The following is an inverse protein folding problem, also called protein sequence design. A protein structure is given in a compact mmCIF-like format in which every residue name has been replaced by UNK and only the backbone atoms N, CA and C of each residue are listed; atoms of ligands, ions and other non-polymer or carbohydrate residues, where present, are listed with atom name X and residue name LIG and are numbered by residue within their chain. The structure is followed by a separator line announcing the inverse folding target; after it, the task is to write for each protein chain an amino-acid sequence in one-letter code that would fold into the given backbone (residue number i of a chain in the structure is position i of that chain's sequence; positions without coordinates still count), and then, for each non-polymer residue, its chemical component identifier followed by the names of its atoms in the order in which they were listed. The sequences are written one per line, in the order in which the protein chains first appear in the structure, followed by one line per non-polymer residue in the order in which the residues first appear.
data_IF_519064416655
#
_entry.id   IF_519064416655
#
_cell.length_a   1.000
_cell.length_b   1.000
_cell.length_c   1.000
_cell.angle_alpha   90.00
_cell.angle_beta   90.00
_cell.angle_gamma   90.00
#
_symmetry.space_group_name_H-M   'P 1'
#
loop_
_entity.id
_entity.type
_entity.pdbx_description
1 polymer ?
#
# COMPACT_ATOMS: atom_id res chain seq x y z
N UNK A 1 -11.42 -2.32 1.81
CA UNK A 1 -11.08 -2.37 0.03
C UNK A 1 -11.51 -0.39 -0.43
N UNK A 2 -10.42 -0.14 -1.35
CA UNK A 2 -10.46 1.13 -1.04
C UNK A 2 -11.35 2.00 -2.66
N UNK A 3 -12.55 1.95 -2.29
CA UNK A 3 -13.54 3.00 -2.75
C UNK A 3 -13.62 4.15 -3.07
N UNK A 4 -14.68 5.06 -3.51
CA UNK A 4 -14.71 6.27 -3.33
C UNK A 4 -15.36 6.80 -1.98
N UNK A 5 -16.26 5.53 -0.95
CA UNK A 5 -16.59 6.29 -0.43
C UNK A 5 -15.14 6.26 1.26
N UNK A 6 -14.00 5.32 0.88
CA UNK A 6 -12.58 5.75 1.17
C UNK A 6 -11.98 6.75 1.33
N UNK A 7 -11.90 7.43 0.23
CA UNK A 7 -10.93 8.38 -0.22
C UNK A 7 -11.20 9.81 0.72
N UNK A 8 -10.04 10.27 1.16
CA UNK A 8 -10.79 12.21 1.96
C UNK A 8 -10.93 13.01 0.86
N UNK A 9 -11.12 14.09 1.24
CA UNK A 9 -11.37 15.13 0.73
C UNK A 9 -10.89 15.98 -0.02
N UNK A 10 -9.02 15.09 -0.06
CA UNK A 10 -7.88 15.97 -1.02
C UNK A 10 -7.54 15.13 -2.13
N UNK A 11 -8.76 14.10 -2.73
CA UNK A 11 -8.74 13.54 -3.49
C UNK A 11 -9.66 14.26 -4.50
N UNK A 12 -9.27 13.86 -5.31
CA UNK A 12 -9.87 14.43 -7.17
C UNK A 12 -10.01 13.36 -8.15
N UNK A 13 -10.93 13.07 -8.82
CA UNK A 13 -11.67 12.06 -9.52
C UNK A 13 -11.89 12.86 -11.20
N UNK A 14 -11.27 11.68 -11.99
CA UNK A 14 -12.04 12.00 -13.62
C UNK A 14 -12.32 10.75 -13.98
N UNK A 15 -13.43 11.22 -14.20
CA UNK A 15 -14.64 9.75 -14.81
C UNK A 15 -14.14 10.12 -16.00
N UNK A 16 -14.57 8.89 -17.27
CA UNK A 16 -13.99 8.72 -18.46
C UNK A 16 -15.34 9.66 -19.53
N UNK A 17 -14.13 10.00 -20.45
CA UNK A 17 -15.20 11.50 -21.06
C UNK A 17 -16.64 11.07 -21.48
N UNK A 18 -17.02 10.08 -22.00
CA UNK A 18 -18.11 9.15 -22.69
C UNK A 18 -19.19 9.46 -21.63
N UNK A 19 -18.49 8.80 -20.24
CA UNK A 19 -19.47 8.12 -18.90
C UNK A 19 -19.91 10.16 -18.33
N UNK A 20 -18.99 11.06 -18.34
CA UNK A 20 -19.24 11.85 -17.44
C UNK A 20 -19.92 12.81 -18.06
N UNK A 21 -20.08 13.18 -19.49
CA UNK A 21 -21.59 13.77 -20.00
C UNK A 21 -22.56 13.09 -19.63
N UNK A 22 -22.92 11.98 -19.89
CA UNK A 22 -24.14 11.15 -19.51
C UNK A 22 -24.52 11.23 -18.25
N UNK A 23 -23.78 11.41 -17.59
CA UNK A 23 -23.50 11.36 -15.94
C UNK A 23 -24.46 12.96 -15.31
N UNK A 24 -23.28 13.75 -15.58
CA UNK A 24 -23.46 15.50 -15.63
C UNK A 24 -25.22 15.64 -15.86
N UNK A 25 -25.84 14.72 -17.49
CA UNK A 25 -26.68 15.29 -17.74
C UNK A 25 -28.28 14.89 -17.08
N UNK A 26 -27.77 13.68 -16.58
CA UNK A 26 -28.48 12.66 -15.44
C UNK A 26 -28.60 14.30 -14.03
N UNK A 27 -27.95 14.08 -14.04
CA UNK A 27 -27.90 15.04 -12.55
C UNK A 27 -28.66 16.30 -12.90
N UNK A 28 -28.35 16.86 -14.04
CA UNK A 28 -29.27 18.20 -14.50
C UNK A 28 -30.51 17.79 -14.30
N UNK A 29 -31.02 17.01 -15.11
CA UNK A 29 -32.44 16.14 -15.67
C UNK A 29 -32.87 15.98 -14.11
N UNK A 30 -32.54 15.42 -13.14
CA UNK A 30 -33.11 15.21 -11.50
C UNK A 30 -33.10 17.06 -10.88
N UNK A 31 -31.69 17.71 -11.61
CA UNK A 31 -32.36 19.03 -10.73
C UNK A 31 -33.10 19.69 -11.03
N UNK A 32 -33.99 19.64 -12.52
CA UNK A 32 -34.55 20.83 -13.38
C UNK A 32 -33.65 22.07 -13.88
N UNK A 33 -32.07 22.07 -13.18
CA UNK A 33 -31.34 23.07 -14.31
C UNK A 33 -30.01 23.36 -13.90
N UNK A 34 -29.09 23.69 -14.10
CA UNK A 34 -27.33 23.78 -13.71
C UNK A 34 -27.34 24.53 -12.71
N UNK A 35 -27.98 25.87 -12.51
CA UNK A 35 -28.28 26.70 -11.51
C UNK A 35 -28.47 26.08 -9.90
N UNK A 36 -29.31 24.98 -10.03
CA UNK A 36 -29.45 24.16 -9.00
C UNK A 36 -28.73 23.33 -8.32
N UNK A 37 -27.69 22.47 -9.70
CA UNK A 37 -26.90 21.60 -9.49
C UNK A 37 -25.75 22.35 -8.74
N UNK A 38 -25.38 23.74 -9.34
CA UNK A 38 -24.07 24.66 -9.38
C UNK A 38 -24.35 25.15 -7.13
N UNK A 39 -25.62 25.29 -6.91
CA UNK A 39 -25.81 26.29 -5.95
C UNK A 39 -26.18 24.90 -4.37
N UNK A 40 -26.40 23.45 -4.97
CA UNK A 40 -26.13 22.41 -4.23
C UNK A 40 -24.86 21.98 -3.94
N UNK A 41 -24.48 22.05 -4.68
CA UNK A 41 -22.20 21.70 -4.50
C UNK A 41 -21.91 22.84 -3.77
N UNK A 42 -22.43 23.94 -3.58
CA UNK A 42 -21.31 25.45 -3.34
C UNK A 42 -20.20 25.44 -4.32
N UNK A 43 -20.52 25.85 -5.75
CA UNK A 43 -19.58 25.70 -6.26
C UNK A 43 -19.79 27.19 -7.59
N UNK A 44 -18.85 27.60 -8.52
CA UNK A 44 -18.72 28.66 -9.42
C UNK A 44 -19.26 28.56 -10.40
N UNK A 45 -20.43 28.94 -11.64
CA UNK A 45 -21.01 28.45 -13.03
C UNK A 45 -19.10 27.56 -13.85
N UNK A 46 -18.52 28.75 -13.71
CA UNK A 46 -16.81 27.61 -14.61
C UNK A 46 -17.10 26.75 -13.87
N UNK A 47 -16.74 26.93 -12.68
CA UNK A 47 -15.96 25.27 -11.94
C UNK A 47 -16.80 24.22 -12.33
N UNK A 48 -18.42 24.20 -12.55
CA UNK A 48 -19.53 23.05 -12.52
C UNK A 48 -19.05 22.84 -14.24
N UNK A 49 -19.23 24.02 -15.32
CA UNK A 49 -18.81 24.06 -16.50
C UNK A 49 -17.76 22.49 -16.85
N UNK A 50 -16.78 23.79 -16.19
CA UNK A 50 -15.42 22.77 -16.58
C UNK A 50 -15.31 21.08 -16.14
N UNK A 51 -15.90 21.27 -14.88
CA UNK A 51 -16.15 19.89 -14.02
C UNK A 51 -17.08 19.06 -15.31
N UNK A 52 -18.55 19.35 -15.70
CA UNK A 52 -19.21 18.53 -16.77
C UNK A 52 -18.14 18.76 -18.14
N UNK A 53 -17.51 19.24 -18.70
CA UNK A 53 -16.49 19.59 -19.72
C UNK A 53 -15.66 18.64 -19.87
N UNK A 54 -14.82 18.36 -18.26
CA UNK A 54 -13.65 17.50 -17.85
C UNK A 54 -12.47 18.09 -18.92
N UNK A 55 -12.54 19.26 -18.98
CA UNK A 55 -10.86 20.26 -19.51
C UNK A 55 -11.24 21.43 -19.05
N UNK A 56 -10.34 22.11 -18.93
CA UNK A 56 -10.22 23.32 -17.69
C UNK A 56 -10.29 24.47 -18.97
N UNK A 57 -11.12 25.63 -18.53
CA UNK A 57 -11.79 26.69 -19.41
C UNK A 57 -11.57 27.84 -18.79
N UNK A 58 -11.05 28.80 -19.33
CA UNK A 58 -11.06 30.55 -18.56
C UNK A 58 -12.18 31.21 -18.38
N UNK A 59 -12.58 32.01 -17.77
CA UNK A 59 -14.04 32.33 -17.24
C UNK A 59 -14.88 32.92 -18.36
N UNK A 60 -13.54 32.95 -19.32
CA UNK A 60 -14.30 33.99 -21.37
C UNK A 60 -14.56 32.63 -22.01
N UNK A 61 -14.47 31.47 -21.71
CA UNK A 61 -15.00 30.34 -22.43
C UNK A 61 -13.49 29.58 -23.00
N UNK A 62 -12.41 30.36 -23.12
CA UNK A 62 -11.24 30.06 -24.04
C UNK A 62 -10.35 28.99 -22.92
N UNK A 63 -10.14 27.18 -23.73
CA UNK A 63 -9.60 26.54 -23.10
C UNK A 63 -8.15 26.72 -22.87
N UNK A 64 -7.66 26.04 -21.42
CA UNK A 64 -6.95 26.43 -21.09
C UNK A 64 -5.94 25.30 -21.31
N UNK A 65 -6.41 23.63 -21.20
CA UNK A 65 -5.08 22.70 -21.47
C UNK A 65 -5.67 21.93 -20.58
N UNK A 66 -5.42 20.62 -20.55
CA UNK A 66 -5.71 19.85 -19.10
C UNK A 66 -7.14 19.54 -18.77
N UNK A 67 -7.05 18.06 -18.22
CA UNK A 67 -8.01 17.75 -17.64
C UNK A 67 -8.64 18.39 -16.49
N UNK A 68 -10.18 18.48 -16.51
CA UNK A 68 -10.76 19.43 -14.91
C UNK A 68 -11.52 18.16 -14.15
N UNK A 69 -10.30 17.55 -13.02
CA UNK A 69 -10.85 16.89 -11.82
C UNK A 69 -12.19 17.69 -11.11
N UNK A 70 -12.50 16.42 -10.51
CA UNK A 70 -14.12 16.38 -9.46
C UNK A 70 -13.69 15.86 -8.24
N UNK A 71 -13.97 17.20 -7.05
CA UNK A 71 -13.37 16.78 -5.95
C UNK A 71 -14.41 15.53 -5.22
N UNK A 72 -13.52 14.92 -4.40
CA UNK A 72 -14.37 13.32 -4.13
C UNK A 72 -15.70 13.75 -3.28
N UNK A 73 -15.72 14.63 -2.07
CA UNK A 73 -16.59 15.34 -1.76
C UNK A 73 -17.66 15.39 -2.65
N UNK A 74 -17.89 16.56 -3.77
CA UNK A 74 -18.69 17.27 -4.76
C UNK A 74 -18.84 15.87 -5.55
N UNK A 75 -17.99 14.65 -6.16
CA UNK A 75 -18.31 13.92 -6.53
C UNK A 75 -19.32 12.71 -5.98
N UNK A 76 -19.66 12.74 -4.94
CA UNK A 76 -20.71 11.84 -3.79
C UNK A 76 -22.05 12.79 -3.99
N UNK A 77 -21.92 14.02 -3.74
CA UNK A 77 -23.03 14.99 -3.79
C UNK A 77 -23.86 14.35 -5.20
N UNK A 78 -22.94 15.03 -6.45
CA UNK A 78 -23.59 14.51 -7.44
C UNK A 78 -23.92 13.00 -7.89
N UNK A 79 -23.45 11.75 -7.19
CA UNK A 79 -23.92 10.73 -7.14
C UNK A 79 -25.42 10.57 -6.28
N UNK A 80 -25.46 10.71 -5.78
CA UNK A 80 -27.21 11.38 -4.71
C UNK A 80 -27.97 12.25 -5.81
N UNK A 81 -27.50 13.14 -6.31
CA UNK A 81 -28.63 14.04 -6.87
C UNK A 81 -29.09 13.32 -8.11
N UNK A 82 -27.81 12.34 -8.63
CA UNK A 82 -27.77 11.51 -10.08
C UNK A 82 -28.95 10.29 -10.15
N UNK A 83 -28.92 9.66 -8.63
CA UNK A 83 -29.26 8.59 -8.24
C UNK A 83 -28.72 7.56 -8.90
N UNK A 84 -27.61 7.87 -9.20
CA UNK A 84 -26.48 6.43 -10.01
C UNK A 84 -25.91 5.65 -9.06
N UNK A 85 -26.03 4.58 -9.21
CA UNK A 85 -25.05 3.62 -8.48
C UNK A 85 -23.35 3.81 -8.14
N UNK A 86 -23.02 3.79 -7.40
CA UNK A 86 -21.79 3.92 -6.61
C UNK A 86 -21.04 3.49 -7.70
N UNK A 87 -21.22 1.89 -7.85
CA UNK A 87 -20.32 1.05 -8.44
C UNK A 87 -20.43 1.49 -9.77
N UNK A 88 -21.29 1.70 -10.22
CA UNK A 88 -21.01 2.46 -12.11
C UNK A 88 -20.34 3.70 -12.03
N UNK A 89 -20.95 4.73 -11.09
CA UNK A 89 -19.51 5.67 -10.73
C UNK A 89 -17.98 4.81 -10.89
N UNK A 90 -18.03 4.08 -9.92
CA UNK A 90 -16.38 4.00 -9.41
C UNK A 90 -15.37 3.13 -11.10
N UNK A 91 -16.47 2.00 -11.89
CA UNK A 91 -16.36 1.71 -12.72
C UNK A 91 -15.70 2.78 -14.38
N UNK A 92 -16.27 3.73 -13.80
CA UNK A 92 -15.75 4.44 -15.09
C UNK A 92 -14.97 5.45 -14.65
N UNK A 93 -14.47 5.37 -12.95
CA UNK A 93 -12.87 6.61 -13.29
C UNK A 93 -11.57 6.04 -13.96
N UNK A 94 -11.39 7.12 -14.64
CA UNK A 94 -10.31 6.89 -15.42
C UNK A 94 -8.81 7.52 -14.77
N UNK A 95 -8.83 7.93 -13.42
CA UNK A 95 -7.92 8.88 -12.80
C UNK A 95 -8.00 9.27 -12.14
N UNK A 96 -7.26 9.55 -10.65
CA UNK A 96 -7.09 9.92 -9.62
C UNK A 96 -6.10 10.92 -9.35
N UNK A 97 -6.08 12.14 -8.74
CA UNK A 97 -4.68 12.77 -8.04
C UNK A 97 -5.41 13.69 -7.21
N UNK A 98 -4.37 14.14 -6.13
CA UNK A 98 -4.78 14.99 -5.41
C UNK A 98 -4.45 16.81 -5.64
N UNK A 99 -5.24 17.44 -4.77
CA UNK A 99 -5.41 18.91 -5.25
C UNK A 99 -4.23 19.31 -5.62
N UNK A 100 -2.61 18.57 -5.07
CA UNK A 100 -1.47 18.91 -5.89
C UNK A 100 -0.50 18.31 -6.09
N UNK A 101 0.20 17.48 -7.42
CA UNK A 101 0.88 16.96 -7.99
C UNK A 101 -0.10 16.13 -9.15
N UNK A 102 0.74 15.25 -9.49
CA UNK A 102 0.43 14.16 -11.27
C UNK A 102 -0.35 13.37 -10.82
N UNK A 103 -1.52 13.68 -12.09
CA UNK A 103 -2.69 12.09 -11.66
C UNK A 103 -1.73 10.64 -11.90
N UNK A 104 -2.71 10.13 -11.67
CA UNK A 104 -2.22 8.63 -11.38
C UNK A 104 -3.43 7.45 -11.99
N UNK A 105 -3.13 7.16 -13.26
CA UNK A 105 -4.50 6.23 -13.68
C UNK A 105 -4.59 5.44 -13.28
N UNK A 106 -5.74 4.99 -12.45
CA UNK A 106 -6.05 3.34 -11.74
C UNK A 106 -7.73 3.72 -11.77
N UNK A 107 -8.09 2.14 -11.70
CA UNK A 107 -9.28 1.95 -11.51
C UNK A 107 -9.72 1.67 -10.23
N UNK A 108 -10.81 2.39 -10.27
CA UNK A 108 -11.78 2.26 -8.65
C UNK A 108 -12.65 1.61 -8.60
N UNK A 109 -12.90 0.16 -7.38
CA UNK A 109 -12.23 0.70 -6.23
C UNK A 109 -11.46 -0.41 -6.63
N UNK A 110 -9.82 -0.11 -5.77
CA UNK A 110 -8.84 -0.48 -5.62
C UNK A 110 -9.03 -1.84 -4.70
N UNK A 111 -9.03 -3.19 -5.15
CA UNK A 111 -9.23 -4.26 -4.53
C UNK A 111 -8.18 -5.03 -4.24
N UNK A 112 -7.97 -6.02 -3.39
CA UNK A 112 -7.06 -6.93 -3.23
C UNK A 112 -6.29 -7.13 -3.91
N UNK A 113 -5.00 -7.24 -3.91
CA UNK A 113 -3.81 -7.83 -4.82
C UNK A 113 -2.69 -8.00 -4.54
N UNK A 114 -1.94 -8.95 -4.85
CA UNK A 114 -0.77 -9.29 -4.18
C UNK A 114 0.09 -8.30 -4.16
N UNK A 115 0.20 -7.66 -5.54
CA UNK A 115 1.27 -6.76 -5.79
C UNK A 115 1.04 -5.08 -4.65
N UNK A 116 -0.29 -4.81 -4.75
CA UNK A 116 -0.71 -4.24 -3.19
C UNK A 116 -0.76 -4.39 -1.83
N UNK A 117 -0.35 -5.73 -2.19
CA UNK A 117 -0.14 -6.52 -0.75
C UNK A 117 1.61 -6.38 -0.03
N UNK A 118 2.25 -6.86 -1.20
CA UNK A 118 3.90 -6.72 -1.19
C UNK A 118 3.98 -5.59 -0.89
N UNK A 119 3.02 -4.26 -2.06
CA UNK A 119 3.73 -2.72 -1.44
C UNK A 119 3.41 -2.22 0.11
N UNK A 120 1.91 -2.93 0.79
CA UNK A 120 2.10 -2.59 2.26
C UNK A 120 2.96 -3.04 3.20
N UNK A 121 3.22 -4.04 2.72
CA UNK A 121 4.11 -5.08 3.47
C UNK A 121 5.60 -4.51 3.26
N UNK A 122 6.27 -3.92 2.17
CA UNK A 122 7.27 -3.27 2.27
C UNK A 122 7.25 -1.83 2.98
N UNK A 123 6.18 -1.32 3.03
CA UNK A 123 5.45 0.04 3.52
C UNK A 123 6.30 -0.25 5.19
N UNK A 124 5.86 -1.55 5.51
CA UNK A 124 5.63 -2.21 6.64
C UNK A 124 7.19 -2.30 7.04
N UNK A 125 7.86 -2.87 6.42
CA UNK A 125 9.25 -3.28 6.59
C UNK A 125 10.26 -2.29 6.40
N UNK A 126 10.86 -2.23 5.31
CA UNK A 126 12.25 -1.04 5.12
C UNK A 126 11.65 -0.01 4.57
N UNK A 127 10.67 0.81 4.16
CA UNK A 127 9.74 1.19 3.54
C UNK A 127 9.34 2.55 4.51
N UNK A 128 9.25 3.41 3.96
CA UNK A 128 8.82 4.95 5.40
C UNK A 128 8.11 5.95 3.67
N UNK A 129 6.52 5.81 4.62
CA UNK A 129 5.63 6.74 4.25
C UNK A 129 5.95 8.23 4.59
N UNK A 130 6.72 9.32 4.48
CA UNK A 130 6.92 10.30 4.83
C UNK A 130 5.68 10.98 5.78
N UNK A 131 6.24 12.14 6.54
CA UNK A 131 4.71 13.29 7.08
C UNK A 131 3.84 14.06 5.90
N UNK A 132 4.50 14.28 4.59
CA UNK A 132 3.48 14.57 3.08
C UNK A 132 3.53 13.42 2.33
N UNK A 133 3.16 12.41 2.96
CA UNK A 133 2.74 11.15 2.07
C UNK A 133 3.96 10.49 1.13
N UNK A 134 5.00 11.02 1.00
CA UNK A 134 6.15 10.38 0.11
C UNK A 134 6.05 9.08 0.86
N UNK A 135 5.92 7.93 -0.48
CA UNK A 135 6.01 6.73 -0.02
C UNK A 135 7.60 6.94 -0.55
N UNK A 136 8.57 5.97 0.20
CA UNK A 136 10.04 6.12 -0.60
C UNK A 136 10.26 3.84 0.36
N UNK A 137 10.94 3.63 -0.63
CA UNK A 137 11.51 2.43 -0.29
C UNK A 137 13.09 2.07 -0.74
N UNK A 138 14.10 2.01 0.52
CA UNK A 138 15.53 1.84 0.90
C UNK A 138 15.53 0.55 0.63
N UNK A 139 16.94 -0.09 -0.03
CA UNK A 139 17.38 -1.82 -0.28
C UNK A 139 18.69 -1.38 -0.35
N UNK A 140 19.82 -2.29 -0.49
CA UNK A 140 20.90 -2.91 -0.82
C UNK A 140 20.71 -3.56 -2.06
N UNK A 141 19.84 -4.21 -2.86
CA UNK A 141 19.18 -4.85 -3.43
C UNK A 141 18.52 -4.87 -4.61
N UNK A 142 19.43 -4.43 -5.69
CA UNK A 142 18.93 -3.86 -6.73
C UNK A 142 17.72 -4.73 -7.63
N UNK A 143 17.53 -6.34 -7.58
CA UNK A 143 16.96 -6.90 -7.76
C UNK A 143 14.86 -6.44 -6.89
N UNK A 144 15.51 -6.41 -6.06
CA UNK A 144 14.13 -5.93 -5.21
C UNK A 144 13.81 -4.40 -5.45
N UNK A 145 14.51 -3.62 -5.17
CA UNK A 145 13.99 -2.29 -5.44
C UNK A 145 13.19 -2.17 -7.22
N UNK A 146 13.79 -2.40 -8.06
CA UNK A 146 12.85 -2.79 -9.27
C UNK A 146 11.99 -3.63 -9.41
N UNK A 147 11.71 -4.85 -8.36
CA UNK A 147 10.38 -5.36 -8.34
C UNK A 147 9.34 -4.49 -7.55
N UNK A 148 9.92 -3.70 -6.41
CA UNK A 148 8.79 -2.88 -5.96
C UNK A 148 8.54 -1.73 -6.56
N UNK A 149 9.20 -1.18 -7.54
CA UNK A 149 9.26 0.23 -8.47
C UNK A 149 8.11 -0.69 -9.48
N UNK A 150 8.21 -2.32 -9.77
CA UNK A 150 7.48 -2.66 -10.93
C UNK A 150 5.93 -2.74 -10.28
N UNK A 151 5.79 -2.78 -9.10
CA UNK A 151 4.44 -3.37 -8.41
C UNK A 151 3.75 -1.86 -8.43
N UNK A 152 4.36 -0.82 -7.93
CA UNK A 152 3.98 0.53 -8.09
C UNK A 152 3.35 1.17 -9.34
N UNK A 153 4.33 0.66 -10.31
CA UNK A 153 3.97 0.97 -11.71
C UNK A 153 2.28 0.59 -12.12
N UNK A 154 2.36 -1.08 -11.66
CA UNK A 154 1.27 -2.11 -11.68
C UNK A 154 0.55 -1.41 -11.44
N UNK A 155 0.18 -1.23 -9.89
CA UNK A 155 -1.10 -0.43 -9.18
C UNK A 155 -1.26 0.16 -9.12
N UNK A 156 -0.73 1.47 -9.72
CA UNK A 156 -0.86 3.06 -9.55
C UNK A 156 -0.78 3.69 -10.72
N UNK A 157 -0.38 2.70 -12.07
CA UNK A 157 -0.56 3.19 -13.62
C UNK A 157 0.66 4.09 -13.79
N UNK A 158 1.62 4.15 -12.75
CA UNK A 158 3.08 5.14 -12.96
C UNK A 158 3.57 5.03 -14.17
N UNK A 159 4.07 5.88 -14.68
CA UNK A 159 4.82 6.03 -15.77
C UNK A 159 6.38 6.14 -15.49
N UNK A 160 6.66 6.96 -14.12
CA UNK A 160 8.18 6.85 -13.86
C UNK A 160 8.30 6.96 -12.14
N UNK A 161 9.34 6.31 -11.73
CA UNK A 161 9.95 5.94 -10.56
C UNK A 161 11.32 7.04 -10.20
N UNK A 162 11.40 7.41 -9.69
CA UNK A 162 12.31 8.40 -9.10
C UNK A 162 13.35 7.32 -8.36
N UNK A 163 14.69 7.12 -8.88
CA UNK A 163 15.56 7.07 -8.09
C UNK A 163 16.93 7.35 -7.65
N UNK A 164 17.32 7.70 -6.63
CA UNK A 164 18.65 8.38 -6.16
C UNK A 164 19.41 7.57 -4.69
N UNK A 165 20.38 8.07 -4.68
CA UNK A 165 21.27 7.18 -3.78
C UNK A 165 21.70 8.37 -2.70
N UNK A 166 20.81 8.00 -2.22
CA UNK A 166 20.73 9.16 -0.97
C UNK A 166 21.69 8.52 -0.02
N UNK A 167 22.86 7.79 -0.05
CA UNK A 167 23.61 7.40 0.83
C UNK A 167 24.67 6.03 0.14
N UNK A 168 25.92 6.08 -0.19
CA UNK A 168 26.98 5.43 -0.69
C UNK A 168 26.27 4.13 -0.88
N UNK A 169 26.47 3.33 -1.95
CA UNK A 169 26.12 1.71 -1.79
C UNK A 169 24.47 1.39 -1.29
N UNK A 170 23.29 2.78 -1.23
CA UNK A 170 22.21 2.50 -0.71
C UNK A 170 21.15 3.31 -1.77
N UNK A 171 20.34 2.46 -2.87
CA UNK A 171 19.64 3.68 -3.27
C UNK A 171 17.96 3.58 -2.81
N UNK A 172 17.40 4.54 -3.17
CA UNK A 172 16.33 4.81 -2.35
C UNK A 172 15.64 5.30 -3.72
N UNK A 173 13.73 4.44 -3.99
CA UNK A 173 12.81 4.58 -4.99
C UNK A 173 11.87 5.55 -3.99
N UNK A 174 11.59 6.40 -5.22
CA UNK A 174 9.97 7.59 -4.08
C UNK A 174 9.09 7.42 -5.20
N UNK A 175 7.98 7.40 -4.59
CA UNK A 175 6.79 7.28 -5.28
C UNK A 175 6.35 8.42 -5.14
N UNK A 176 5.34 8.73 -5.79
CA UNK A 176 4.44 10.24 -5.87
C UNK A 176 4.03 10.01 -4.42
N UNK A 177 3.47 11.22 -3.57
CA UNK A 177 2.79 11.38 -2.52
C UNK A 177 1.48 10.98 -2.31
N UNK A 178 0.57 10.41 -3.89
CA UNK A 178 -0.66 10.12 -3.46
C UNK A 178 -0.58 8.12 -3.40
N UNK A 179 0.85 7.67 -3.78
CA UNK A 179 0.69 6.16 -3.40
C UNK A 179 1.05 6.18 -1.67
N UNK A 180 1.63 6.75 -1.76
CA UNK A 180 1.81 6.51 0.07
C UNK A 180 0.22 7.19 0.78
N UNK A 181 -0.55 8.22 0.35
CA UNK A 181 -2.05 7.94 0.63
C UNK A 181 -2.57 7.05 0.56
N UNK A 182 -2.67 6.34 -0.77
CA UNK A 182 -3.19 4.94 -0.88
C UNK A 182 -2.94 3.74 -0.12
N UNK A 183 -1.61 3.48 0.36
CA UNK A 183 -0.90 3.00 1.06
C UNK A 183 -1.27 2.96 2.07
N UNK A 184 -1.46 4.42 3.08
CA UNK A 184 -2.05 4.69 4.30
C UNK A 184 -3.62 3.70 4.24
N UNK A 185 -4.15 3.87 3.20
CA UNK A 185 -5.92 3.96 3.39
C UNK A 185 -6.24 2.05 3.23
N UNK A 186 -4.42 1.52 2.47
CA UNK A 186 -4.49 0.45 2.39
C UNK A 186 -4.45 -0.48 3.72
N UNK A 187 -3.70 -0.01 5.00
CA UNK A 187 -3.31 -0.77 6.31
C UNK A 187 -1.70 0.04 6.62
N UNK A 188 -1.00 0.77 5.50
CA UNK A 188 0.23 1.20 6.16
C UNK A 188 0.18 2.40 7.16
N UNK A 189 1.42 2.33 7.70
CA UNK A 189 1.72 3.91 8.41
C UNK A 189 2.31 5.11 8.53
N UNK A 190 2.33 6.11 8.24
CA UNK A 190 2.96 7.42 7.80
C UNK A 190 3.27 7.25 9.22
N UNK A 191 5.08 7.95 8.78
CA UNK A 191 5.82 8.57 9.53
C UNK A 191 6.62 7.56 10.64
N UNK A 192 6.79 7.24 11.84
CA UNK A 192 8.22 6.78 12.87
C UNK A 192 7.36 5.38 12.98
N UNK A 193 7.27 4.48 12.44
CA UNK A 193 6.60 2.97 12.50
C UNK A 193 6.89 2.47 14.14
N UNK A 194 8.48 3.12 14.47
CA UNK A 194 8.11 2.31 15.96
C UNK A 194 7.53 2.79 17.30
N UNK A 195 6.88 4.23 16.74
CA UNK A 195 5.77 4.75 17.33
C UNK A 195 4.45 4.51 17.53
N UNK A 196 4.04 3.73 16.28
CA UNK A 196 2.63 4.13 16.28
C UNK A 196 2.00 2.33 16.34
N UNK A 197 1.16 1.93 16.61
CA UNK A 197 -0.09 0.82 16.66
C UNK A 197 -0.17 0.73 15.43
N UNK A 198 -0.12 -0.85 14.75
CA UNK A 198 -0.74 -1.48 13.62
C UNK A 198 -0.54 -3.12 13.98
N UNK A 199 -1.69 -3.75 12.70
CA UNK A 199 -1.72 -4.68 12.59
C UNK A 199 -1.59 -5.37 11.05
N UNK A 200 -1.96 -6.83 11.40
CA UNK A 200 -2.11 -7.15 9.83
C UNK A 200 -3.44 -6.22 9.13
N UNK A 201 -3.27 -6.05 7.99
CA UNK A 201 -4.58 -5.51 7.76
C UNK A 201 -5.32 -6.84 7.34
N UNK A 202 -7.21 -6.53 7.76
CA UNK A 202 -8.19 -7.47 7.64
C UNK A 202 -8.35 -7.48 6.08
N UNK A 203 -8.13 -6.71 4.72
CA UNK A 203 -8.64 -7.39 3.41
C UNK A 203 -7.17 -8.35 3.45
N UNK A 204 -6.04 -8.40 4.10
CA UNK A 204 -4.83 -9.13 3.96
C UNK A 204 -5.01 -10.66 4.49
N UNK A 205 -5.31 -10.51 6.05
CA UNK A 205 -5.73 -11.79 6.86
C UNK A 205 -7.10 -12.40 6.25
N UNK A 206 -7.91 -11.51 5.41
CA UNK A 206 -9.10 -12.47 4.86
C UNK A 206 -9.22 -12.38 3.09
N UNK A 207 -7.31 -11.99 2.91
CA UNK A 207 -7.38 -11.91 1.68
C UNK A 207 -6.99 -13.59 0.37
N UNK A 208 -6.66 -13.55 -0.61
CA UNK A 208 -6.85 -15.05 -0.67
C UNK A 208 -5.17 -15.20 -0.34
N UNK A 209 -5.02 -16.78 -0.89
CA UNK A 209 -3.29 -17.44 -0.27
C UNK A 209 -2.57 -16.20 -1.30
N UNK A 210 -2.68 -15.81 -2.27
CA UNK A 210 -1.59 -15.49 -2.99
C UNK A 210 -1.64 -13.61 -2.38
N UNK A 211 -2.70 -13.25 -2.15
CA UNK A 211 -2.32 -11.39 -1.04
C UNK A 211 -1.51 -11.72 0.32
N UNK A 212 -1.91 -13.07 0.74
CA UNK A 212 -1.28 -13.43 2.17
C UNK A 212 0.05 -13.65 1.64
N UNK A 213 0.79 -14.61 0.75
CA UNK A 213 2.30 -14.81 1.05
C UNK A 213 2.46 -13.48 -0.05
N UNK A 214 1.77 -12.69 -0.75
CA UNK A 214 3.06 -11.91 -1.36
C UNK A 214 2.76 -10.66 -0.46
N UNK A 215 2.22 -10.52 0.89
CA UNK A 215 2.42 -9.56 2.05
C UNK A 215 3.26 -10.16 3.00
N UNK A 216 3.44 -11.53 3.24
CA UNK A 216 4.42 -12.26 3.94
C UNK A 216 6.12 -12.24 3.71
N UNK A 217 6.14 -12.41 2.03
CA UNK A 217 6.65 -12.49 1.16
C UNK A 217 7.51 -11.14 1.16
N UNK A 218 7.04 -9.73 1.08
CA UNK A 218 7.60 -8.66 1.35
C UNK A 218 8.05 -8.53 2.60
N UNK A 219 7.58 -8.63 3.48
CA UNK A 219 7.75 -8.68 5.30
C UNK A 219 9.22 -9.13 5.49
N UNK A 220 9.07 -10.14 4.84
CA UNK A 220 10.48 -11.44 5.36
C UNK A 220 11.76 -10.78 4.42
N UNK A 221 11.26 -10.35 2.98
CA UNK A 221 12.64 -10.20 2.55
C UNK A 221 13.28 -8.65 3.20
N UNK A 222 12.22 -8.17 3.93
CA UNK A 222 13.10 -6.54 4.91
C UNK A 222 13.26 -6.99 5.96
N UNK A 223 12.54 -7.51 6.80
CA UNK A 223 12.65 -7.84 8.03
C UNK A 223 13.57 -8.92 8.38
N UNK A 224 13.03 -10.50 7.89
CA UNK A 224 13.89 -11.37 8.52
C UNK A 224 15.51 -11.85 7.90
N UNK A 225 15.50 -12.45 9.16
CA UNK A 225 17.22 -13.10 8.37
C UNK A 225 17.48 -14.50 8.42
N UNK A 226 17.76 -15.00 7.28
CA UNK A 226 18.20 -16.53 8.02
C UNK A 226 19.07 -16.93 7.90
N UNK A 227 19.59 -17.85 9.09
CA UNK A 227 20.67 -18.25 10.01
C UNK A 227 21.01 -19.77 9.19
N UNK A 228 22.49 -20.01 8.91
CA UNK A 228 22.82 -21.55 8.88
C UNK A 228 23.72 -21.73 9.68
N UNK A 229 24.36 -22.80 10.44
CA UNK A 229 24.92 -22.62 11.56
C UNK A 229 24.97 -24.58 11.57
N UNK A 230 26.35 -25.12 12.05
CA UNK A 230 26.24 -26.48 12.41
C UNK A 230 25.11 -26.75 13.36
N UNK A 231 24.82 -26.00 13.95
CA UNK A 231 23.72 -26.39 15.39
C UNK A 231 21.78 -25.84 15.30
N UNK A 232 22.23 -24.68 13.87
CA UNK A 232 20.84 -24.13 13.79
C UNK A 232 20.64 -23.52 12.34
N UNK A 233 19.47 -24.15 11.98
CA UNK A 233 19.17 -23.67 10.50
C UNK A 233 17.70 -22.77 10.89
N UNK A 234 17.66 -22.08 10.62
CA UNK A 234 16.36 -20.85 10.96
C UNK A 234 16.11 -19.87 10.67
N UNK A 235 14.68 -19.47 10.20
CA UNK A 235 14.94 -17.86 9.75
C UNK A 235 13.78 -17.17 10.97
N UNK A 236 14.56 -16.18 10.93
CA UNK A 236 14.37 -15.53 12.48
C UNK A 236 13.67 -14.22 11.86
N UNK A 237 12.03 -13.74 12.22
CA UNK A 237 11.85 -12.61 12.40
C UNK A 237 11.64 -11.81 13.24
N UNK A 238 12.10 -10.33 13.42
CA UNK A 238 12.49 -9.65 14.48
C UNK A 238 11.79 -8.16 14.10
N UNK A 239 11.30 -7.48 15.28
CA UNK A 239 10.54 -5.90 14.70
C UNK A 239 10.93 -5.24 16.12
N UNK A 240 11.13 -4.17 16.09
CA UNK A 240 11.43 -2.75 17.25
C UNK A 240 10.53 -2.08 17.60
N UNK A 241 9.12 -1.83 19.31
CA UNK A 241 8.63 -0.64 18.92
C UNK A 241 9.35 -0.01 20.39
N UNK A 242 8.51 1.39 19.99
CA UNK A 242 8.46 1.65 21.80
C UNK A 242 7.64 0.32 22.75
N UNK A 243 8.55 0.75 24.03
CA UNK A 243 7.89 -0.64 25.02
C UNK A 243 6.45 0.11 25.40
N UNK A 244 5.62 1.09 25.05
CA UNK A 244 4.24 1.46 25.29
C UNK A 244 3.09 1.15 24.10
N UNK A 245 4.30 0.23 23.14
CA UNK A 245 3.60 -0.22 22.01
C UNK A 245 3.69 -1.94 22.43
N UNK A 246 4.14 -2.65 23.42
CA UNK A 246 4.83 -4.12 23.12
C UNK A 246 3.61 -4.67 22.97
N UNK A 247 2.40 -4.88 23.30
CA UNK A 247 1.05 -5.11 22.76
C UNK A 247 1.03 -5.23 21.51
N UNK A 248 0.98 -4.06 21.05
CA UNK A 248 0.50 -4.04 19.45
C UNK A 248 1.95 -4.23 18.49
N UNK A 249 3.08 -5.04 19.12
CA UNK A 249 3.83 -5.10 18.16
C UNK A 249 3.86 -7.01 18.64
N UNK A 250 3.38 -7.26 19.62
CA UNK A 250 2.92 -8.54 19.86
C UNK A 250 1.63 -8.94 19.15
N UNK A 251 0.65 -8.29 19.30
CA UNK A 251 -0.62 -8.66 18.01
C UNK A 251 -0.53 -8.50 16.47
N UNK A 252 0.71 -7.73 16.18
CA UNK A 252 1.10 -7.90 14.84
C UNK A 252 2.23 -9.10 14.64
N UNK A 253 2.73 -9.36 15.45
CA UNK A 253 3.48 -11.00 15.14
C UNK A 253 2.67 -11.93 15.43
N UNK A 254 1.76 -12.09 15.84
CA UNK A 254 0.74 -13.00 16.15
C UNK A 254 -0.18 -13.49 14.73
N UNK A 255 -0.42 -12.22 14.24
CA UNK A 255 -0.63 -11.99 13.13
C UNK A 255 0.04 -12.67 12.17
N UNK A 256 1.03 -12.56 12.15
CA UNK A 256 1.69 -12.74 10.85
C UNK A 256 1.95 -14.59 11.43
N UNK A 257 2.05 -14.78 12.38
CA UNK A 257 2.29 -16.47 12.61
C UNK A 257 0.98 -17.09 12.46
N UNK A 258 -0.17 -16.16 12.61
CA UNK A 258 -1.56 -17.42 12.10
C UNK A 258 -1.66 -16.94 10.29
N UNK A 259 -0.89 -15.93 9.27
CA UNK A 259 -1.09 -16.34 8.52
C UNK A 259 -0.01 -17.48 7.95
N UNK A 260 0.87 -17.39 8.52
CA UNK A 260 2.15 -18.47 8.15
C UNK A 260 1.57 -19.70 8.48
N UNK A 261 0.67 -20.02 9.62
CA UNK A 261 -0.44 -21.23 9.78
C UNK A 261 -1.52 -22.04 8.95
N UNK A 262 -1.82 -20.72 7.83
CA UNK A 262 -2.78 -21.07 6.77
C UNK A 262 -1.56 -21.80 5.93
N UNK A 263 0.05 -21.64 5.40
CA UNK A 263 0.42 -22.29 4.49
C UNK A 263 1.18 -23.38 5.16
N UNK A 264 0.53 -23.74 6.47
CA UNK A 264 1.12 -25.41 7.01
C UNK A 264 2.41 -24.98 7.28
N UNK A 265 3.11 -23.76 7.71
CA UNK A 265 4.57 -23.17 7.95
C UNK A 265 4.28 -22.75 9.59
N UNK A 266 4.54 -24.08 10.69
CA UNK A 266 4.70 -23.45 12.51
C UNK A 266 6.00 -22.70 12.62
N UNK A 267 5.95 -21.91 13.37
CA UNK A 267 6.80 -21.14 14.35
C UNK A 267 6.68 -20.97 15.41
N UNK A 268 7.98 -20.81 16.37
CA UNK A 268 7.97 -20.67 17.96
C UNK A 268 7.23 -19.62 18.24
N UNK A 269 7.06 -19.56 19.42
CA UNK A 269 5.48 -18.44 19.85
C UNK A 269 6.80 -16.98 19.99
N UNK A 270 5.43 -15.95 19.41
CA UNK A 270 6.35 -14.39 19.87
C UNK A 270 6.84 -14.45 21.23
N UNK A 271 8.51 -14.03 20.92
CA UNK A 271 9.22 -13.83 22.69
C UNK A 271 9.71 -12.57 22.41
N UNK A 272 9.63 -12.16 23.71
CA UNK A 272 10.64 -10.43 23.79
C UNK A 272 12.20 -11.00 23.61
N UNK A 273 13.20 -10.44 22.83
CA UNK A 273 14.06 -10.62 22.14
C UNK A 273 15.17 -9.88 23.38
N UNK A 274 14.59 -8.35 23.01
CA UNK A 274 15.55 -7.40 24.30
C UNK A 274 14.38 -6.36 24.17
N UNK A 275 15.58 -5.55 25.71
CA UNK A 275 14.50 -4.17 26.36
C UNK A 275 16.33 -3.55 26.11
N UNK A 276 15.81 -2.29 25.26
CA UNK A 276 16.97 -1.27 25.27
C UNK A 276 16.37 0.19 25.00
N UNK A 277 17.28 1.10 25.37
CA UNK A 277 17.35 2.50 25.16
C UNK A 277 17.62 2.70 23.64
N UNK A 278 17.00 3.85 22.91
CA UNK A 278 17.76 4.10 21.82
C UNK A 278 18.52 5.27 21.84
N UNK A 279 18.73 6.13 20.71
CA UNK A 279 20.04 7.17 21.02
C UNK A 279 19.23 8.56 21.04
N UNK A 280 18.18 8.51 21.25
CA UNK A 280 17.01 9.63 21.46
C UNK A 280 16.53 9.13 23.60
N UNK A 281 17.04 8.36 23.89
CA UNK A 281 16.69 8.01 24.95
C UNK A 281 15.14 7.68 25.67
N UNK A 282 14.39 6.79 24.29
CA UNK A 282 13.29 6.07 24.52
C UNK A 282 13.46 4.89 24.96
N UNK A 283 12.68 4.43 25.46
CA UNK A 283 12.77 2.56 25.83
C UNK A 283 12.12 1.64 24.39
N UNK A 284 12.86 0.91 24.01
CA UNK A 284 12.30 -0.22 23.10
C UNK A 284 12.02 -1.33 23.61
N UNK A 285 11.30 -2.08 22.65
CA UNK A 285 11.06 -3.51 23.04
C UNK A 285 11.45 -4.03 21.37
N UNK A 286 12.45 -5.42 21.45
CA UNK A 286 12.66 -6.00 20.48
C UNK A 286 11.65 -7.58 20.58
N UNK A 287 11.00 -7.54 19.24
CA UNK A 287 10.21 -8.99 20.06
C UNK A 287 10.34 -9.77 18.72
N UNK A 288 10.12 -11.54 18.51
CA UNK A 288 10.10 -12.12 16.77
C UNK A 288 9.54 -13.25 17.35
N UNK A 289 9.90 -13.80 16.38
CA UNK A 289 9.66 -15.69 16.46
C UNK A 289 10.49 -16.15 15.59
N UNK A 290 10.33 -17.30 15.50
CA UNK A 290 11.53 -18.43 14.49
C UNK A 290 11.08 -19.04 13.96
N UNK A 291 11.14 -19.64 12.43
CA UNK A 291 10.74 -20.75 11.84
C UNK A 291 11.94 -21.55 11.53
N UNK A 292 11.70 -22.86 11.91
CA UNK A 292 12.56 -23.74 12.12
C UNK A 292 12.36 -25.07 11.82
N UNK A 293 13.32 -26.13 11.70
CA UNK A 293 13.31 -27.96 10.99
C UNK A 293 12.65 -27.67 9.57
N UNK A 294 13.20 -28.79 9.06
CA UNK A 294 13.46 -29.15 7.30
C UNK A 294 11.98 -28.62 7.02
N UNK A 295 11.22 -29.64 7.98
CA UNK A 295 9.31 -29.37 7.01
C UNK A 295 8.98 -27.90 6.83
N UNK A 296 9.51 -26.95 7.66
CA UNK A 296 9.01 -25.60 7.57
C UNK A 296 9.72 -25.15 6.76
N UNK A 297 11.01 -25.54 7.05
CA UNK A 297 11.94 -24.29 5.99
C UNK A 297 11.50 -24.75 4.32
N UNK A 298 10.71 -26.05 4.28
CA UNK A 298 10.63 -26.38 3.06
C UNK A 298 9.12 -25.96 2.56
N UNK A 299 8.52 -25.41 3.41
CA UNK A 299 7.15 -25.65 3.05
C UNK A 299 7.19 -23.76 2.80
N UNK A 300 7.76 -23.30 3.71
CA UNK A 300 8.25 -21.60 3.53
C UNK A 300 9.09 -21.46 2.33
N UNK A 301 9.89 -21.92 1.53
CA UNK A 301 10.44 -22.13 0.24
C UNK A 301 9.63 -21.88 -1.10
N UNK A 302 8.85 -23.01 -0.36
CA UNK A 302 7.78 -23.51 -1.79
C UNK A 302 6.30 -22.27 -1.54
N UNK A 303 6.09 -22.14 -0.84
CA UNK A 303 4.33 -21.00 -0.14
C UNK A 303 4.95 -19.82 -0.83
N UNK A 304 6.21 -19.08 0.41
CA UNK A 304 6.02 -17.94 0.39
C UNK A 304 7.82 -17.50 -0.01
N UNK A 305 8.97 -18.02 0.11
CA UNK A 305 9.84 -18.08 -0.45
C UNK A 305 10.77 -16.53 -0.56
N UNK A 306 11.41 -16.20 -0.57
CA UNK A 306 12.23 -14.83 -0.95
C UNK A 306 11.99 -14.25 -1.95
N UNK A 307 12.35 -13.22 -2.39
CA UNK A 307 12.26 -12.48 -3.27
C UNK A 307 14.18 -12.18 -3.76
N UNK A 308 14.55 -11.58 -2.30
CA UNK A 308 15.90 -11.36 -2.33
C UNK A 308 16.74 -12.07 -2.23
N UNK A 309 17.58 -12.34 -3.53
CA UNK A 309 18.47 -13.25 -3.89
C UNK A 309 19.18 -13.95 -3.24
N UNK A 310 20.06 -13.38 -2.08
CA UNK A 310 20.97 -13.95 -1.14
C UNK A 310 20.07 -14.34 -0.05
N UNK A 311 18.86 -13.79 0.84
CA UNK A 311 18.58 -14.44 1.52
C UNK A 311 17.42 -16.20 1.19
N UNK A 312 17.02 -16.04 -0.21
CA UNK A 312 16.61 -16.95 -1.17
C UNK A 312 18.02 -17.90 -1.54
N UNK A 313 19.06 -17.59 -1.31
CA UNK A 313 20.27 -18.96 -1.30
C UNK A 313 20.81 -18.70 -0.11
N UNK A 314 20.53 -18.58 0.95
CA UNK A 314 20.64 -18.83 2.18
C UNK A 314 19.60 -19.83 2.97
N UNK A 315 18.36 -19.84 2.48
CA UNK A 315 17.47 -20.70 2.37
C UNK A 315 18.20 -21.55 2.36
N UNK A 316 17.93 -21.99 0.60
CA UNK A 316 18.45 -23.15 0.13
C UNK A 316 19.47 -24.11 0.91
N UNK A 317 20.34 -23.29 0.92
CA UNK A 317 21.37 -23.97 1.81
C UNK A 317 20.92 -24.50 3.65
N UNK A 318 20.24 -23.34 3.73
CA UNK A 318 19.58 -24.06 4.81
C UNK A 318 19.02 -25.22 5.22
N UNK A 319 18.17 -25.49 4.18
CA UNK A 319 17.51 -26.54 3.70
C UNK A 319 18.33 -28.11 3.65
N UNK A 320 19.34 -27.70 2.59
CA UNK A 320 19.89 -28.69 1.97
C UNK A 320 21.17 -29.25 3.15
N UNK A 321 21.47 -28.43 4.21
CA UNK A 321 22.18 -28.74 5.53
C UNK A 321 21.54 -29.94 6.38
N UNK A 322 20.33 -29.89 6.23
CA UNK A 322 20.01 -30.94 6.44
C UNK A 322 20.12 -32.96 6.07
N UNK A 323 21.23 -32.99 6.43
CA UNK A 323 21.90 -34.75 5.62
C UNK A 323 20.65 -35.45 6.28
N UNK A 324 20.14 -36.22 5.12
CA UNK A 324 19.53 -37.32 5.65
C UNK A 324 20.45 -38.04 6.76
N UNK A 325 20.08 -37.99 7.82
CA UNK A 325 20.46 -39.39 8.65
C UNK A 325 19.13 -40.77 8.86
N UNK A 326 19.37 -40.84 7.42
CA UNK A 326 18.37 -42.49 7.38
C UNK A 326 19.26 -43.43 7.76
#
# INVERSE_FOLDING_TARGET
MISIKELPHQFYIYLEDGYREKFFQNVRDRCNSWNSVRKTLGVSRSTLYSMRKGSDYHKTGKYRGGKTFVNVIDLRKLVRLSSSDLCDVENNISAVKLQTGKAVYISLPLGPSPQLASLVGHALGDGHIRSNYEFMYISKDDYLQDKVATFGKNVFGLSKIVKSNLTPGVKTIYFPRIVGRFLCLAGAVKGNKTLQSFTVPDWVENGSNEVKCAFLRALFDDEACVRTSKNSNDITFVMCKHEGLATSLEGFLEGLRHLLNEFEIRSCRVLLRARYQDRKKRQKVEMGFTICRKRNLVAFQKEIGFNHPNKNRKLINAISSYIYNV
#
